data_IF_766598877980
#
_entry.id   IF_766598877980
#
_cell.length_a   1.000
_cell.length_b   1.000
_cell.length_c   1.000
_cell.angle_alpha   90.00
_cell.angle_beta   90.00
_cell.angle_gamma   90.00
#
_symmetry.space_group_name_H-M   'P 1'
#
loop_
_entity.id
_entity.type
_entity.pdbx_description
1 polymer ?
#
# COMPACT_ATOMS: atom_id res chain seq x y z
N UNK A 1 5.88 -23.68 -3.82
CA UNK A 1 5.55 -23.11 -2.74
C UNK A 1 4.81 -22.05 -4.06
N UNK A 2 3.45 -21.89 -3.69
CA UNK A 2 2.61 -21.37 -4.18
C UNK A 2 2.59 -19.98 -3.73
N UNK A 3 3.66 -18.88 -4.80
CA UNK A 3 3.68 -17.52 -5.04
C UNK A 3 2.32 -16.85 -4.68
N UNK A 4 1.75 -16.31 -3.50
CA UNK A 4 0.78 -15.84 -3.09
C UNK A 4 0.56 -14.43 -3.56
N UNK A 5 0.35 -14.28 -4.93
CA UNK A 5 -0.02 -12.73 -5.95
C UNK A 5 -0.33 -11.76 -4.99
N UNK A 6 0.18 -11.06 -4.56
CA UNK A 6 0.12 -9.47 -3.89
C UNK A 6 -0.92 -8.85 -4.54
N UNK A 7 -2.09 -8.38 -3.98
CA UNK A 7 -2.19 -7.21 -4.09
C UNK A 7 -2.28 -6.34 -5.41
N UNK A 8 -2.76 -5.68 -6.24
CA UNK A 8 -1.91 -4.45 -6.82
C UNK A 8 -1.13 -3.30 -6.29
N UNK A 9 -2.56 -2.75 -5.18
CA UNK A 9 -2.30 -1.57 -4.30
C UNK A 9 -1.19 -1.88 -3.17
N UNK A 10 -0.75 -2.96 -2.90
CA UNK A 10 0.50 -3.52 -2.10
C UNK A 10 1.68 -3.59 -2.55
N UNK A 11 1.45 -4.05 -4.17
CA UNK A 11 2.85 -3.77 -4.89
C UNK A 11 3.18 -2.33 -5.41
N UNK A 12 2.43 -1.43 -5.43
CA UNK A 12 2.63 0.30 -5.80
C UNK A 12 3.40 0.44 -4.55
N UNK A 13 2.92 0.41 -3.22
CA UNK A 13 3.22 0.81 -2.07
C UNK A 13 5.15 -0.07 -1.69
N UNK A 14 4.77 -0.91 -2.70
CA UNK A 14 6.38 -1.64 -2.05
C UNK A 14 7.20 -1.37 -2.61
N UNK A 15 7.12 -1.17 -4.30
CA UNK A 15 7.53 -0.56 -5.41
C UNK A 15 8.22 1.06 -4.94
N UNK A 16 6.71 1.62 -4.26
CA UNK A 16 7.21 3.07 -4.27
C UNK A 16 7.86 2.99 -2.95
N UNK A 17 8.41 2.30 -2.15
CA UNK A 17 9.32 2.12 -1.11
C UNK A 17 10.26 2.32 -1.46
N UNK A 18 10.50 1.24 -1.99
CA UNK A 18 11.98 0.34 -2.70
C UNK A 18 12.66 1.66 -3.68
N UNK A 19 11.91 2.56 -4.52
CA UNK A 19 12.07 3.60 -5.20
C UNK A 19 13.06 4.70 -4.41
N UNK A 20 12.26 4.84 -2.92
CA UNK A 20 12.69 5.96 -2.52
C UNK A 20 13.92 5.23 -1.93
N UNK A 21 14.10 3.91 -1.38
CA UNK A 21 15.38 3.03 -0.60
C UNK A 21 16.57 3.55 -1.92
N UNK A 22 16.42 2.88 -3.05
CA UNK A 22 17.44 3.54 -3.83
C UNK A 22 17.88 4.82 -4.42
N UNK A 23 17.19 5.39 -3.85
CA UNK A 23 17.63 6.52 -3.86
C UNK A 23 18.50 7.17 -3.08
N UNK A 24 17.73 6.79 -1.24
CA UNK A 24 18.70 6.62 0.03
C UNK A 24 18.33 5.93 0.52
N UNK A 25 19.73 4.68 0.70
CA UNK A 25 19.35 3.58 1.53
C UNK A 25 19.22 3.44 3.08
N UNK A 26 18.97 4.67 3.93
CA UNK A 26 18.50 4.85 4.93
C UNK A 26 16.98 5.23 5.26
N UNK A 27 16.73 4.77 4.11
CA UNK A 27 15.01 5.50 4.49
C UNK A 27 14.29 3.86 4.12
N UNK A 28 13.91 4.04 5.62
CA UNK A 28 13.36 2.70 6.15
C UNK A 28 12.38 3.10 6.15
N UNK A 29 11.33 1.66 6.35
CA UNK A 29 9.72 1.46 6.39
C UNK A 29 9.07 2.67 7.48
N UNK A 30 9.75 2.79 8.33
CA UNK A 30 9.38 3.68 9.68
C UNK A 30 9.23 5.27 8.62
N UNK A 31 10.23 5.49 7.85
CA UNK A 31 9.90 7.20 7.14
C UNK A 31 8.93 6.93 6.49
N UNK A 32 8.57 5.83 5.67
CA UNK A 32 7.41 5.76 5.05
C UNK A 32 6.55 5.64 5.53
N UNK A 33 5.93 5.20 6.02
CA UNK A 33 4.88 5.52 7.58
C UNK A 33 4.75 6.50 7.34
N UNK A 34 5.78 7.59 8.07
CA UNK A 34 5.51 9.05 8.48
C UNK A 34 5.22 9.65 7.32
N UNK A 35 5.53 9.20 6.21
CA UNK A 35 5.45 10.31 5.22
C UNK A 35 4.38 9.85 4.46
N UNK A 36 3.21 8.59 4.60
CA UNK A 36 1.65 8.33 4.12
C UNK A 36 1.03 8.78 5.63
N UNK A 37 1.79 9.25 6.31
CA UNK A 37 1.10 9.76 7.56
C UNK A 37 -0.13 8.50 8.21
N UNK A 38 0.54 6.93 8.45
CA UNK A 38 0.41 6.10 8.88
C UNK A 38 1.41 5.45 10.37
N UNK A 39 0.91 4.58 10.99
CA UNK A 39 1.36 4.03 11.69
C UNK A 39 2.60 3.22 11.16
N UNK A 40 3.83 2.77 11.69
CA UNK A 40 4.46 2.10 11.20
C UNK A 40 4.34 0.17 11.19
N UNK A 41 3.47 -0.11 12.29
CA UNK A 41 2.68 -1.55 12.90
C UNK A 41 1.96 -1.64 11.38
N UNK A 42 1.10 -0.57 11.47
CA UNK A 42 -0.08 -0.49 10.19
C UNK A 42 0.42 -0.51 9.21
N UNK A 43 1.74 0.53 8.76
CA UNK A 43 2.43 0.09 7.78
C UNK A 43 2.43 -1.52 7.28
N UNK A 44 3.40 -1.79 7.99
CA UNK A 44 4.02 -3.21 8.14
C UNK A 44 2.68 -4.13 7.72
N UNK A 45 1.66 -4.28 8.35
CA UNK A 45 0.65 -5.03 8.04
C UNK A 45 0.13 -5.21 7.23
N UNK A 46 -0.17 -3.84 6.57
CA UNK A 46 -0.67 -3.24 5.12
C UNK A 46 0.43 -4.45 4.27
N UNK A 47 1.38 -4.15 3.93
CA UNK A 47 1.96 -4.47 3.15
C UNK A 47 2.39 -6.05 3.25
N UNK A 48 2.54 -6.70 4.64
CA UNK A 48 2.19 -8.36 4.48
C UNK A 48 1.41 -8.79 4.06
N UNK A 49 -0.27 -7.89 3.69
CA UNK A 49 -1.68 -8.33 3.53
C UNK A 49 -2.54 -8.64 4.24
N UNK A 50 -1.88 -8.25 5.59
CA UNK A 50 -2.56 -8.79 6.92
C UNK A 50 -3.79 -7.52 8.06
N UNK A 51 -4.06 -5.84 6.82
CA UNK A 51 -4.53 -5.41 7.20
C UNK A 51 -4.75 -4.86 6.08
N UNK A 52 -6.41 -4.13 6.14
CA UNK A 52 -6.92 -3.24 5.03
C UNK A 52 -6.50 -1.74 5.21
N UNK A 53 -6.72 -1.50 3.95
CA UNK A 53 -6.52 0.20 4.06
C UNK A 53 -8.25 0.72 4.17
N UNK A 54 -7.63 2.00 5.21
CA UNK A 54 -9.46 2.79 5.05
C UNK A 54 -9.50 3.38 4.03
N UNK A 55 -10.30 4.21 3.77
CA UNK A 55 -10.77 5.17 3.25
C UNK A 55 -9.86 6.69 3.24
N UNK A 56 -9.54 6.86 4.53
CA UNK A 56 -8.83 7.96 5.19
C UNK A 56 -7.42 7.90 4.47
N UNK A 57 -6.95 6.58 4.98
CA UNK A 57 -5.42 5.99 4.44
C UNK A 57 -5.40 5.99 2.82
N UNK A 58 -5.92 5.58 2.41
CA UNK A 58 -6.27 5.49 0.43
C UNK A 58 -6.44 6.46 -0.05
N UNK A 59 -7.10 7.93 0.58
CA UNK A 59 -6.82 9.41 0.51
C UNK A 59 -6.09 9.66 0.56
N UNK A 60 -5.02 9.78 1.82
CA UNK A 60 -3.42 10.17 2.31
C UNK A 60 -2.79 9.50 1.00
N UNK A 61 -2.84 8.52 0.78
CA UNK A 61 -1.58 7.73 0.22
C UNK A 61 -1.91 8.10 -1.08
N UNK A 62 -3.32 8.24 -1.62
CA UNK A 62 -3.27 9.07 -3.56
C UNK A 62 -2.44 10.35 -3.11
N UNK A 63 -2.92 11.16 -2.71
CA UNK A 63 -2.80 12.70 -2.31
C UNK A 63 -0.97 12.40 -2.61
N UNK A 64 -0.38 12.10 -1.42
CA UNK A 64 1.05 12.51 -1.11
C UNK A 64 1.64 11.23 -2.19
N UNK A 65 1.51 10.74 -3.04
CA UNK A 65 1.96 9.61 -4.01
C UNK A 65 1.87 10.31 -5.31
N UNK A 66 1.15 11.47 -5.21
CA UNK A 66 0.65 11.97 -6.53
C UNK A 66 -0.02 11.34 -8.21
N UNK A 67 -0.30 10.34 -7.90
CA UNK A 67 -1.17 9.66 -8.60
C UNK A 67 -1.63 10.16 -9.54
N UNK A 68 -1.82 9.96 -11.07
CA UNK A 68 -2.72 10.05 -11.88
C UNK A 68 -3.86 9.71 -11.69
N UNK A 69 -4.97 10.06 -12.53
CA UNK A 69 -6.53 10.14 -12.64
C UNK A 69 -6.31 8.57 -12.96
N UNK A 70 -5.92 8.08 -14.05
CA UNK A 70 -5.82 6.18 -14.40
C UNK A 70 -5.40 5.42 -13.03
N UNK A 71 -4.12 5.94 -12.38
CA UNK A 71 -3.30 5.09 -11.20
C UNK A 71 -4.26 5.11 -9.76
N UNK A 72 -5.15 6.19 -9.60
CA UNK A 72 -5.95 6.20 -8.44
C UNK A 72 -6.99 5.24 -8.79
N UNK A 73 -7.50 5.53 -10.41
CA UNK A 73 -9.11 4.65 -10.18
C UNK A 73 -8.39 2.99 -10.11
N UNK A 74 -7.05 2.71 -10.96
CA UNK A 74 -6.66 0.92 -10.77
C UNK A 74 -6.60 1.21 -8.87
N UNK A 75 -5.95 1.87 -7.99
CA UNK A 75 -5.62 1.66 -6.67
C UNK A 75 -6.60 1.39 -6.20
N UNK A 76 -7.29 2.19 -6.33
CA UNK A 76 -8.95 1.96 -4.98
C UNK A 76 -9.82 0.47 -5.63
N UNK A 77 -9.70 -0.11 -7.31
CA UNK A 77 -10.59 -0.60 -7.58
C UNK A 77 -9.51 -1.97 -6.69
N UNK A 78 -8.20 -1.75 -6.95
CA UNK A 78 -7.29 -2.92 -6.43
C UNK A 78 -7.58 -3.24 -4.76
N UNK A 79 -7.75 -1.87 -4.20
CA UNK A 79 -7.91 -2.34 -2.53
C UNK A 79 -9.29 -2.66 -2.35
N UNK A 80 -10.23 -2.42 -3.61
CA UNK A 80 -11.65 -2.73 -2.95
C UNK A 80 -11.86 -4.26 -3.42
N UNK A 81 -11.03 -4.73 -4.42
CA UNK A 81 -11.28 -6.31 -4.72
C UNK A 81 -10.29 -6.85 -3.96
N UNK A 82 -9.23 -6.57 -2.76
CA UNK A 82 -8.53 -7.28 -2.10
C UNK A 82 -9.59 -7.31 -0.63
N UNK A 83 -10.42 -5.61 -0.54
CA UNK A 83 -11.01 -6.59 0.76
C UNK A 83 -12.22 -7.37 0.44
N UNK A 84 -12.39 -7.30 -0.59
CA UNK A 84 -14.04 -8.12 -0.85
C UNK A 84 -13.62 -9.60 -0.76
N UNK A 85 -12.70 -9.70 -1.33
CA UNK A 85 -11.42 -11.22 -1.46
C UNK A 85 -11.39 -11.68 -0.07
N UNK A 86 -10.97 -10.71 0.70
CA UNK A 86 -10.73 -11.40 2.50
C UNK A 86 -12.15 -11.65 3.34
N UNK A 87 -12.92 -10.53 2.62
CA UNK A 87 -14.45 -10.89 3.37
C UNK A 87 -15.21 -12.06 3.19
N UNK A 88 -14.70 -12.54 1.58
CA UNK A 88 -15.33 -14.02 1.29
C UNK A 88 -14.46 -15.19 1.72
N UNK A 89 -13.22 -15.10 2.75
CA UNK A 89 -12.55 -16.13 2.64
C UNK A 89 -12.79 -16.65 4.10
N UNK A 90 -13.42 -16.18 4.88
CA UNK A 90 -13.88 -16.05 6.39
C UNK A 90 -15.40 -17.09 6.43
#
# INVERSE_FOLDING_TARGET
MATRQLPLHIRVLQAELEKRRSRNSRYSMRAFAKYLEMDASALSRVLAGKLDLSLQACSVILKKLEMSTSEIRLFIAAVSEDKRNRAAAI
#
